data_IF_315638397076
#
_entry.id   IF_315638397076
#
_cell.length_a   1.000
_cell.length_b   1.000
_cell.length_c   1.000
_cell.angle_alpha   90.00
_cell.angle_beta   90.00
_cell.angle_gamma   90.00
#
_symmetry.space_group_name_H-M   'P 1'
#
loop_
_entity.id
_entity.type
_entity.pdbx_description
1 polymer ?
#
# COMPACT_ATOMS: atom_id res chain seq x y z
N UNK A 1 -29.24 -25.67 14.62
CA UNK A 1 -28.34 -27.44 13.71
C UNK A 1 -28.03 -26.72 11.83
N UNK A 2 -26.68 -26.97 11.44
CA UNK A 2 -27.16 -26.59 9.98
C UNK A 2 -26.63 -27.97 9.07
N UNK A 3 -27.01 -28.30 8.14
CA UNK A 3 -25.78 -29.25 7.37
C UNK A 3 -25.31 -28.66 6.70
N UNK A 4 -23.86 -28.78 6.70
CA UNK A 4 -22.73 -28.36 5.99
C UNK A 4 -23.19 -28.19 4.51
N UNK A 5 -23.72 -28.61 3.35
CA UNK A 5 -24.31 -28.65 2.54
C UNK A 5 -24.86 -27.25 2.11
N UNK A 6 -25.59 -27.28 3.38
CA UNK A 6 -26.63 -25.56 3.35
C UNK A 6 -25.81 -24.20 3.77
N UNK A 7 -24.58 -24.59 4.03
CA UNK A 7 -23.79 -23.06 4.97
C UNK A 7 -23.33 -22.22 3.56
N UNK A 8 -23.76 -23.45 2.46
CA UNK A 8 -23.04 -22.34 0.97
C UNK A 8 -24.08 -21.37 0.66
N UNK A 9 -25.46 -21.58 1.01
CA UNK A 9 -27.11 -20.67 0.76
C UNK A 9 -26.93 -19.79 2.17
N UNK A 10 -26.51 -20.08 3.50
CA UNK A 10 -25.91 -18.85 3.96
C UNK A 10 -24.82 -18.20 3.79
N UNK A 11 -23.59 -18.55 3.10
CA UNK A 11 -22.61 -17.83 2.64
C UNK A 11 -23.12 -16.48 1.89
N UNK A 12 -24.01 -16.81 0.59
CA UNK A 12 -24.45 -16.01 0.17
C UNK A 12 -25.26 -15.13 0.24
N UNK A 13 -26.49 -15.35 1.64
CA UNK A 13 -27.16 -14.51 1.69
C UNK A 13 -26.40 -13.19 2.63
N UNK A 14 -25.65 -14.47 3.71
CA UNK A 14 -24.26 -13.52 4.38
C UNK A 14 -23.26 -12.25 3.74
N UNK A 15 -23.15 -12.66 2.16
CA UNK A 15 -22.41 -11.76 1.69
C UNK A 15 -23.25 -10.69 0.96
N UNK A 16 -24.76 -10.83 0.58
CA UNK A 16 -25.69 -10.00 -0.36
C UNK A 16 -25.36 -9.15 0.88
N UNK A 17 -26.19 -9.49 2.27
CA UNK A 17 -26.48 -8.51 3.47
C UNK A 17 -25.10 -7.45 3.05
N UNK A 18 -24.25 -8.30 3.68
CA UNK A 18 -22.67 -7.02 3.73
C UNK A 18 -22.58 -6.08 2.73
N UNK A 19 -22.87 -6.98 1.20
CA UNK A 19 -22.96 -6.16 0.11
C UNK A 19 -23.50 -4.46 0.60
N UNK A 20 -24.88 -5.01 0.52
CA UNK A 20 -26.10 -3.55 0.62
C UNK A 20 -25.73 -3.01 1.73
N UNK A 21 -25.59 -3.40 2.95
CA UNK A 21 -25.18 -2.64 4.63
C UNK A 21 -24.05 -2.25 4.93
N UNK A 22 -22.95 -2.60 4.41
CA UNK A 22 -21.71 -2.39 4.88
C UNK A 22 -20.89 -1.32 3.62
N UNK A 23 -21.31 -1.26 2.26
CA UNK A 23 -20.76 -1.43 1.15
C UNK A 23 -18.90 -1.30 0.88
N UNK A 24 -18.99 -2.86 0.97
CA UNK A 24 -17.74 -3.90 0.56
C UNK A 24 -17.24 -3.69 -0.75
N UNK A 25 -16.15 -3.98 -0.61
CA UNK A 25 -15.74 -3.91 -1.92
C UNK A 25 -15.65 -5.00 -2.52
N UNK A 26 -16.15 -5.48 -3.87
CA UNK A 26 -15.69 -6.60 -4.48
C UNK A 26 -14.72 -7.26 -4.04
N UNK A 27 -13.43 -6.56 -4.11
CA UNK A 27 -11.82 -7.52 -3.54
C UNK A 27 -12.27 -8.00 -2.23
N UNK A 28 -13.03 -7.20 -1.19
CA UNK A 28 -13.10 -7.77 0.41
C UNK A 28 -14.36 -8.77 0.07
N UNK A 29 -15.35 -8.60 -0.52
CA UNK A 29 -16.00 -9.89 -0.96
C UNK A 29 -15.58 -11.35 -1.11
N UNK A 30 -14.84 -10.95 -2.13
CA UNK A 30 -14.21 -12.19 -2.80
C UNK A 30 -13.30 -12.86 -1.79
N UNK A 31 -12.72 -12.15 -1.05
CA UNK A 31 -11.70 -12.83 0.25
C UNK A 31 -12.78 -13.34 1.35
N UNK A 32 -13.54 -12.66 1.51
CA UNK A 32 -14.52 -13.41 2.57
C UNK A 32 -14.88 -14.57 1.58
N UNK A 33 -15.56 -14.69 0.54
CA UNK A 33 -15.95 -16.18 0.23
C UNK A 33 -14.83 -16.93 -0.06
N UNK A 34 -13.89 -16.41 -0.88
CA UNK A 34 -12.73 -17.48 -0.63
C UNK A 34 -12.32 -17.93 0.66
N UNK A 35 -12.29 -17.31 1.80
CA UNK A 35 -11.65 -17.75 3.17
C UNK A 35 -13.03 -18.57 3.47
N UNK A 36 -14.22 -18.45 3.55
CA UNK A 36 -15.33 -19.29 4.03
C UNK A 36 -15.61 -20.51 3.87
N UNK A 37 -15.48 -19.96 1.63
CA UNK A 37 -15.89 -21.55 1.19
C UNK A 37 -14.93 -22.55 1.48
N UNK A 38 -13.30 -21.82 1.75
CA UNK A 38 -12.34 -23.18 2.52
C UNK A 38 -12.65 -23.51 3.45
N UNK A 39 -13.41 -23.13 4.02
CA UNK A 39 -13.69 -23.67 5.62
C UNK A 39 -14.98 -24.78 5.42
N UNK A 40 -16.12 -24.32 4.85
CA UNK A 40 -16.96 -25.34 3.94
C UNK A 40 -16.64 -26.50 3.34
N UNK A 41 -15.47 -26.47 2.44
CA UNK A 41 -15.37 -27.28 1.80
C UNK A 41 -13.68 -28.30 2.43
N UNK A 42 -13.75 -27.36 3.94
CA UNK A 42 -12.80 -28.76 4.60
C UNK A 42 -13.84 -29.25 5.46
N UNK A 43 -14.64 -28.84 5.83
CA UNK A 43 -15.78 -29.72 6.78
C UNK A 43 -16.32 -30.63 6.09
N UNK A 44 -16.79 -29.95 4.49
CA UNK A 44 -16.77 -31.85 3.39
C UNK A 44 -15.76 -32.84 3.86
N UNK A 45 -14.65 -32.59 3.55
CA UNK A 45 -13.67 -33.19 2.98
C UNK A 45 -13.48 -34.08 4.78
N UNK A 46 -13.54 -33.40 5.43
CA UNK A 46 -13.68 -34.04 6.88
C UNK A 46 -15.00 -35.28 7.20
N UNK A 47 -15.90 -34.99 6.33
CA UNK A 47 -16.92 -36.29 6.54
C UNK A 47 -17.71 -35.48 7.57
N UNK A 48 -17.85 -34.23 7.97
CA UNK A 48 -18.67 -32.98 8.79
C UNK A 48 -20.04 -32.79 7.87
N UNK A 49 -21.07 -33.33 8.59
CA UNK A 49 -22.34 -33.73 8.02
C UNK A 49 -23.06 -32.76 8.51
N UNK A 50 -22.89 -32.19 9.88
CA UNK A 50 -23.59 -31.02 9.99
C UNK A 50 -22.45 -30.15 11.25
N UNK A 51 -23.21 -29.17 11.33
CA UNK A 51 -22.62 -27.69 12.72
C UNK A 51 -23.87 -27.49 13.50
N UNK A 52 -23.49 -27.60 14.72
CA UNK A 52 -24.24 -27.43 16.00
C UNK A 52 -23.58 -26.57 17.00
N UNK A 53 -23.69 -26.45 18.09
CA UNK A 53 -23.10 -25.44 19.27
C UNK A 53 -22.08 -26.91 19.90
N UNK A 54 -22.97 -27.88 19.87
CA UNK A 54 -21.30 -28.75 20.63
C UNK A 54 -20.22 -28.96 19.61
N UNK A 55 -19.97 -29.01 18.42
CA UNK A 55 -18.98 -28.77 17.39
C UNK A 55 -18.60 -28.26 16.74
N UNK A 56 -19.06 -26.91 16.71
CA UNK A 56 -18.64 -25.66 15.86
C UNK A 56 -17.42 -25.27 16.10
N UNK A 57 -16.71 -24.71 17.65
CA UNK A 57 -16.03 -24.38 17.98
C UNK A 57 -14.75 -25.14 17.99
N UNK A 58 -15.14 -26.82 17.85
CA UNK A 58 -14.02 -27.91 18.13
C UNK A 58 -13.39 -28.01 16.40
N UNK A 59 -14.28 -27.88 15.57
CA UNK A 59 -14.51 -27.85 14.20
C UNK A 59 -13.54 -26.55 13.61
N UNK A 60 -13.88 -25.19 14.06
CA UNK A 60 -13.15 -24.14 13.64
C UNK A 60 -11.27 -24.17 14.95
N UNK A 61 -11.05 -25.18 15.55
CA UNK A 61 -10.18 -25.34 15.94
C UNK A 61 -9.10 -26.34 15.32
N UNK A 62 -10.03 -27.23 14.76
CA UNK A 62 -9.56 -28.12 13.61
C UNK A 62 -8.89 -27.96 12.66
N UNK A 63 -9.93 -26.62 11.82
CA UNK A 63 -9.72 -26.42 10.77
C UNK A 63 -8.32 -25.31 10.39
N UNK A 64 -7.93 -24.34 11.87
CA UNK A 64 -6.63 -23.63 12.29
C UNK A 64 -5.68 -24.37 12.31
N UNK A 65 -5.98 -25.92 12.34
CA UNK A 65 -4.68 -26.50 12.80
C UNK A 65 -4.14 -26.98 11.65
N UNK A 66 -5.46 -27.41 10.39
CA UNK A 66 -5.40 -27.64 8.96
C UNK A 66 -4.51 -26.75 8.65
N UNK A 67 -5.06 -25.61 8.64
CA UNK A 67 -4.17 -24.15 7.90
C UNK A 67 -2.58 -23.91 8.28
N UNK A 68 -2.68 -24.08 9.89
CA UNK A 68 -1.33 -23.99 10.01
C UNK A 68 -0.69 -25.16 9.58
N UNK A 69 -0.26 -26.52 9.62
CA UNK A 69 0.03 -27.71 9.47
C UNK A 69 0.44 -28.23 8.36
N UNK A 70 -0.70 -28.54 7.45
CA UNK A 70 -0.75 -29.55 6.67
C UNK A 70 -0.94 -27.98 4.84
N UNK A 71 -1.28 -27.04 5.46
CA UNK A 71 -1.09 -26.08 4.19
C UNK A 71 -0.29 -25.06 4.37
N UNK A 72 0.89 -25.67 5.13
CA UNK A 72 1.75 -24.46 5.45
C UNK A 72 1.72 -22.77 5.74
N UNK A 73 0.69 -21.91 6.15
CA UNK A 73 0.16 -20.85 6.05
C UNK A 73 0.59 -20.27 7.34
N UNK A 74 1.31 -19.19 6.97
CA UNK A 74 1.72 -18.26 8.03
C UNK A 74 0.31 -17.67 8.94
N UNK A 75 0.75 -17.73 10.43
CA UNK A 75 -0.42 -17.09 11.80
C UNK A 75 -0.63 -16.28 10.95
N UNK A 76 -0.41 -15.19 10.91
CA UNK A 76 -1.12 -13.92 10.76
C UNK A 76 -2.12 -14.52 9.73
N UNK A 77 -1.76 -14.77 8.13
CA UNK A 77 -3.03 -15.32 7.25
C UNK A 77 -4.09 -16.25 8.07
N UNK A 78 -3.64 -17.26 8.57
CA UNK A 78 -4.45 -18.11 9.39
C UNK A 78 -5.51 -17.05 10.22
N UNK A 79 -4.81 -16.02 11.01
CA UNK A 79 -5.70 -15.04 11.78
C UNK A 79 -6.78 -14.57 10.89
N UNK A 80 -6.25 -13.79 9.62
CA UNK A 80 -7.21 -13.38 9.13
C UNK A 80 -8.26 -14.15 8.04
N UNK A 81 -8.16 -15.73 8.32
CA UNK A 81 -9.27 -16.34 7.86
C UNK A 81 -9.79 -16.95 8.76
N UNK A 82 -10.07 -17.04 10.23
CA UNK A 82 -10.51 -17.20 11.24
C UNK A 82 -11.16 -16.04 11.58
N UNK A 83 -10.68 -15.04 11.27
CA UNK A 83 -11.58 -14.10 11.31
C UNK A 83 -12.78 -13.85 10.64
N UNK A 84 -12.88 -13.80 9.12
CA UNK A 84 -13.81 -13.74 8.22
C UNK A 84 -14.53 -14.84 8.88
N UNK A 85 -14.18 -16.06 9.03
CA UNK A 85 -14.95 -17.40 9.56
C UNK A 85 -15.67 -17.11 10.57
N UNK A 86 -15.11 -16.77 11.09
CA UNK A 86 -16.16 -16.33 12.92
C UNK A 86 -17.05 -15.04 12.55
N UNK A 87 -16.76 -14.14 11.38
CA UNK A 87 -17.74 -13.09 11.35
C UNK A 87 -19.00 -13.52 10.74
N UNK A 88 -18.97 -14.67 9.49
CA UNK A 88 -20.18 -15.55 9.29
C UNK A 88 -20.66 -16.61 10.25
N UNK A 89 -19.87 -17.27 10.64
CA UNK A 89 -20.37 -18.36 11.84
C UNK A 89 -21.37 -17.47 13.29
N UNK A 90 -20.85 -15.94 13.77
CA UNK A 90 -21.49 -15.08 14.31
C UNK A 90 -22.52 -14.59 13.62
N UNK A 91 -22.83 -14.34 12.07
CA UNK A 91 -23.85 -13.59 11.80
C UNK A 91 -25.19 -14.00 12.36
N UNK A 92 -26.59 -13.28 12.28
CA UNK A 92 -27.78 -13.57 12.70
C UNK A 92 -28.29 -14.84 12.57
N UNK A 93 -28.42 -15.01 11.51
CA UNK A 93 -28.84 -16.12 11.21
C UNK A 93 -28.76 -17.73 10.97
N UNK A 94 -26.79 -17.89 11.13
CA UNK A 94 -26.00 -19.13 10.83
C UNK A 94 -25.98 -19.32 12.55
N UNK A 95 -25.82 -17.63 13.42
CA UNK A 95 -25.80 -18.23 15.38
C UNK A 95 -27.04 -18.72 15.52
N UNK A 96 -28.53 -18.16 15.30
CA UNK A 96 -29.51 -18.77 15.60
C UNK A 96 -30.01 -19.79 14.97
N UNK A 97 -29.46 -20.38 13.65
CA UNK A 97 -29.98 -21.78 13.28
C UNK A 97 -28.56 -22.98 13.88
N UNK A 98 -27.38 -22.83 14.38
CA UNK A 98 -26.63 -23.23 15.24
C UNK A 98 -27.03 -23.45 16.91
N UNK A 99 -27.46 -22.39 17.56
CA UNK A 99 -27.82 -21.78 18.91
C UNK A 99 -26.46 -22.07 19.86
N UNK A 100 -25.70 -21.19 19.31
CA UNK A 100 -24.22 -21.05 19.56
C UNK A 100 -24.30 -19.18 20.24
N UNK A 101 -23.47 -19.36 21.33
CA UNK A 101 -22.74 -17.90 22.07
C UNK A 101 -21.89 -17.62 21.33
N UNK A 102 -22.04 -15.95 20.50
CA UNK A 102 -20.95 -15.64 19.68
C UNK A 102 -19.72 -15.93 20.22
N UNK A 103 -18.69 -16.48 19.63
CA UNK A 103 -17.59 -17.28 19.26
C UNK A 103 -16.76 -15.77 19.21
N UNK A 104 -15.94 -16.15 19.86
CA UNK A 104 -14.78 -14.82 19.85
C UNK A 104 -13.08 -15.43 19.36
N UNK A 105 -12.35 -14.56 18.61
CA UNK A 105 -11.22 -15.28 18.34
C UNK A 105 -10.43 -15.72 19.47
N UNK A 106 -10.27 -15.26 20.34
CA UNK A 106 -9.43 -16.16 22.32
C UNK A 106 -9.89 -17.59 22.31
N UNK A 107 -11.55 -17.80 22.09
CA UNK A 107 -11.95 -18.95 22.05
C UNK A 107 -11.09 -20.13 21.43
N UNK A 108 -10.57 -19.65 20.22
CA UNK A 108 -10.07 -20.57 19.09
C UNK A 108 -8.43 -20.09 19.04
N UNK A 109 -8.13 -19.08 19.31
CA UNK A 109 -6.24 -18.89 19.27
C UNK A 109 -6.06 -18.51 20.57
N UNK A 110 -4.74 -19.13 21.37
CA UNK A 110 -4.39 -18.60 21.78
C UNK A 110 -3.76 -17.28 21.62
N UNK A 111 -3.66 -16.60 22.04
CA UNK A 111 -3.35 -15.20 21.70
C UNK A 111 -2.14 -14.76 22.57
N UNK A 112 -0.84 -15.52 22.83
CA UNK A 112 0.39 -15.33 23.12
C UNK A 112 0.50 -13.40 23.16
N UNK A 113 1.01 -12.63 24.23
CA UNK A 113 1.07 -11.52 24.26
C UNK A 113 2.25 -11.30 23.37
N UNK A 114 2.93 -10.53 22.53
CA UNK A 114 4.06 -10.04 22.18
C UNK A 114 4.72 -9.65 22.70
N UNK A 115 6.09 -9.98 23.11
CA UNK A 115 6.71 -9.81 24.31
C UNK A 115 7.35 -8.19 23.66
N UNK A 116 6.90 -7.12 24.34
CA UNK A 116 7.22 -5.76 24.02
C UNK A 116 8.68 -5.28 23.11
N UNK A 117 9.84 -5.97 23.60
CA UNK A 117 10.89 -5.63 22.85
C UNK A 117 10.86 -6.41 21.52
N UNK A 118 10.06 -7.84 21.45
CA UNK A 118 9.90 -8.61 20.15
C UNK A 118 8.90 -7.35 19.58
N UNK A 119 8.51 -6.81 20.07
CA UNK A 119 7.78 -5.56 18.85
C UNK A 119 8.60 -4.71 18.21
N UNK A 120 9.54 -3.84 19.20
CA UNK A 120 10.04 -2.94 19.35
C UNK A 120 11.07 -3.37 17.93
N UNK A 121 11.69 -4.82 18.21
CA UNK A 121 12.79 -5.04 17.44
C UNK A 121 12.08 -5.38 16.38
N UNK A 122 11.17 -5.65 15.77
CA UNK A 122 10.26 -5.99 14.56
C UNK A 122 10.21 -4.06 13.90
N UNK A 123 9.72 -3.08 14.54
CA UNK A 123 9.72 -2.06 13.79
C UNK A 123 10.66 -1.43 13.84
N UNK A 124 11.53 -1.78 14.51
CA UNK A 124 13.21 -1.40 14.28
C UNK A 124 13.82 -2.11 12.83
N UNK A 125 13.68 -3.18 12.63
CA UNK A 125 13.98 -4.05 10.84
C UNK A 125 12.60 -3.69 9.85
N UNK A 126 11.51 -2.71 10.21
CA UNK A 126 10.59 -1.64 9.39
C UNK A 126 11.17 -0.87 7.83
N UNK A 127 11.89 0.13 8.73
CA UNK A 127 12.47 1.07 8.09
C UNK A 127 13.65 0.92 7.49
N UNK A 128 14.04 1.98 6.41
CA UNK A 128 15.42 1.98 5.89
C UNK A 128 15.78 3.22 6.81
N UNK A 129 17.15 3.46 7.34
CA UNK A 129 17.91 4.49 7.59
C UNK A 129 18.10 5.56 6.47
N UNK A 130 17.99 7.03 6.73
CA UNK A 130 18.79 7.75 5.41
C UNK A 130 19.37 6.98 4.75
N UNK A 131 20.90 6.46 5.20
CA UNK A 131 21.81 6.32 4.28
C UNK A 131 21.74 4.80 3.27
N UNK A 132 20.52 3.84 3.81
CA UNK A 132 19.94 2.98 3.25
C UNK A 132 18.89 2.84 2.32
N UNK A 133 18.02 4.23 2.25
CA UNK A 133 17.45 5.23 1.21
C UNK A 133 18.00 5.68 0.42
N UNK A 134 18.86 6.27 0.48
CA UNK A 134 20.07 7.02 -0.54
C UNK A 134 20.98 5.76 -1.62
N UNK A 135 21.12 4.82 -1.07
CA UNK A 135 21.83 4.07 -1.24
C UNK A 135 20.83 3.32 -2.35
N UNK A 136 19.44 3.00 -2.38
CA UNK A 136 18.43 2.44 -2.81
C UNK A 136 17.92 3.38 -4.19
N UNK A 137 17.90 4.57 -3.81
CA UNK A 137 17.75 5.70 -4.71
C UNK A 137 19.18 5.68 -5.77
N UNK A 138 20.01 5.85 -5.05
CA UNK A 138 20.99 6.22 -5.93
C UNK A 138 21.07 4.67 -7.01
N UNK A 139 21.12 3.72 -6.56
CA UNK A 139 21.15 2.35 -7.11
C UNK A 139 19.75 2.28 -8.72
N UNK A 140 19.00 3.11 -8.14
CA UNK A 140 17.67 2.99 -9.26
C UNK A 140 18.37 3.78 -10.27
N UNK A 141 18.87 5.42 -10.03
CA UNK A 141 19.06 6.28 -10.45
C UNK A 141 20.26 5.87 -11.57
N UNK A 142 21.49 5.04 -11.07
CA UNK A 142 22.26 4.70 -12.01
C UNK A 142 21.77 3.70 -13.16
N UNK A 143 20.74 3.19 -13.00
CA UNK A 143 19.82 2.37 -14.06
C UNK A 143 19.45 2.85 -15.02
N UNK A 144 19.96 4.41 -14.78
CA UNK A 144 18.90 5.02 -16.03
C UNK A 144 17.60 5.30 -15.90
N UNK A 145 16.93 4.34 -15.28
CA UNK A 145 15.34 4.42 -15.42
C UNK A 145 14.55 5.54 -14.40
N UNK A 146 14.47 6.57 -15.53
CA UNK A 146 13.90 7.55 -14.81
C UNK A 146 12.40 7.56 -14.06
N UNK A 147 11.51 6.66 -14.76
CA UNK A 147 10.03 6.56 -14.18
C UNK A 147 10.35 5.44 -13.30
N UNK A 148 11.28 4.58 -12.72
CA UNK A 148 11.44 3.73 -12.11
C UNK A 148 11.86 5.04 -11.02
N UNK A 149 12.43 5.73 -10.92
CA UNK A 149 13.49 6.67 -9.92
C UNK A 149 12.32 7.31 -9.05
N UNK A 150 11.33 8.30 -9.97
CA UNK A 150 10.63 9.15 -9.76
C UNK A 150 9.27 8.08 -9.21
N UNK A 151 9.08 7.12 -9.51
CA UNK A 151 8.26 6.08 -8.55
C UNK A 151 8.19 6.27 -6.97
N UNK A 152 9.89 5.61 -6.78
CA UNK A 152 10.48 5.13 -5.85
C UNK A 152 10.95 6.12 -4.87
N UNK A 153 11.21 7.27 -5.70
CA UNK A 153 11.75 8.72 -5.27
C UNK A 153 10.45 9.56 -3.84
N UNK A 154 9.35 9.49 -4.96
CA UNK A 154 7.72 9.42 -4.24
C UNK A 154 7.56 8.73 -3.33
N UNK A 155 7.38 7.58 -3.31
CA UNK A 155 7.48 7.00 -2.06
C UNK A 155 8.03 7.14 -1.05
N UNK A 156 9.10 7.48 -1.10
CA UNK A 156 10.69 7.79 0.23
C UNK A 156 10.13 9.00 0.60
N UNK A 157 9.80 9.98 -0.38
CA UNK A 157 9.27 11.50 -0.11
C UNK A 157 8.07 11.81 0.89
N UNK A 158 6.62 10.76 0.74
CA UNK A 158 5.37 11.39 0.63
C UNK A 158 5.23 10.26 1.41
N UNK A 159 5.49 9.15 1.62
CA UNK A 159 4.56 7.87 2.22
C UNK A 159 3.68 7.49 2.18
N UNK A 160 2.85 7.98 0.51
CA UNK A 160 1.47 7.40 0.15
C UNK A 160 1.72 6.05 0.22
N UNK A 161 -0.34 5.54 0.21
CA UNK A 161 -0.19 4.40 0.44
C UNK A 161 -0.06 3.86 -1.09
N UNK A 162 0.04 2.63 -1.88
CA UNK A 162 0.62 2.11 -3.04
C UNK A 162 -0.89 2.11 -4.09
N UNK A 163 -2.11 2.66 -3.26
CA UNK A 163 -3.17 3.15 -3.95
C UNK A 163 -3.56 3.89 -4.42
N UNK A 164 -2.62 5.04 -3.71
CA UNK A 164 -2.70 6.35 -3.87
C UNK A 164 -2.14 6.70 -5.08
N UNK A 165 -0.47 6.39 -4.64
CA UNK A 165 0.54 6.42 -5.72
C UNK A 165 -0.02 6.35 -7.40
N UNK A 166 -0.29 4.89 -7.22
CA UNK A 166 -1.10 4.79 -8.63
C UNK A 166 -2.21 5.33 -9.06
N UNK A 167 -2.87 5.86 -8.16
CA UNK A 167 -4.30 6.87 -8.57
C UNK A 167 -3.84 8.40 -8.79
N UNK A 168 -2.51 8.73 -8.54
CA UNK A 168 -1.92 9.90 -8.79
C UNK A 168 -2.27 10.63 -10.13
N UNK A 169 -2.83 11.73 -10.09
CA UNK A 169 -2.53 12.82 -11.55
C UNK A 169 -1.93 13.48 -11.39
N UNK A 170 -1.73 14.43 -12.81
CA UNK A 170 -0.64 15.31 -12.57
C UNK A 170 -0.90 16.59 -11.83
N UNK A 171 -2.72 16.94 -11.81
CA UNK A 171 -3.30 18.13 -11.13
C UNK A 171 -2.89 17.59 -9.48
N UNK A 172 -3.20 16.63 -9.06
CA UNK A 172 -2.97 16.70 -7.33
C UNK A 172 -1.83 16.84 -6.86
N UNK A 173 -0.42 17.17 -7.67
CA UNK A 173 0.64 18.02 -7.44
C UNK A 173 0.31 19.47 -7.38
N UNK A 174 0.62 20.22 -6.04
CA UNK A 174 0.33 21.69 -5.92
C UNK A 174 1.25 22.51 -6.69
N UNK A 175 1.37 22.42 -7.83
CA UNK A 175 2.41 23.29 -8.70
C UNK A 175 2.27 23.68 -9.97
N UNK A 176 2.08 24.80 -10.60
CA UNK A 176 1.43 24.90 -11.83
C UNK A 176 2.64 24.10 -12.53
N UNK A 177 1.72 24.05 -14.06
CA UNK A 177 2.41 23.40 -14.98
C UNK A 177 2.96 24.24 -16.37
N UNK A 178 3.46 24.18 -17.03
CA UNK A 178 3.70 24.90 -18.44
C UNK A 178 3.06 24.09 -19.19
N UNK A 179 2.70 25.14 -20.85
CA UNK A 179 2.07 24.63 -21.68
C UNK A 179 2.22 23.20 -22.50
N UNK A 180 3.28 22.37 -22.28
CA UNK A 180 3.66 21.12 -22.09
C UNK A 180 3.52 19.86 -21.28
N UNK A 181 2.80 20.39 -20.00
CA UNK A 181 2.44 19.48 -18.85
C UNK A 181 4.00 19.49 -18.22
N UNK A 182 4.95 19.96 -17.85
CA UNK A 182 5.96 20.00 -17.07
C UNK A 182 5.38 20.85 -16.11
N UNK A 183 6.02 20.19 -14.53
CA UNK A 183 5.75 21.19 -13.55
C UNK A 183 6.95 22.06 -13.41
N UNK A 184 6.43 23.19 -13.05
CA UNK A 184 7.44 24.52 -13.05
C UNK A 184 7.96 24.58 -11.43
N UNK A 185 9.52 24.66 -11.78
CA UNK A 185 10.27 24.35 -10.43
C UNK A 185 10.06 25.55 -9.44
N UNK A 186 10.10 25.56 -8.58
CA UNK A 186 9.91 26.46 -7.39
C UNK A 186 11.74 27.28 -7.68
N UNK A 187 11.66 28.46 -7.31
CA UNK A 187 13.17 28.90 -7.36
C UNK A 187 13.68 28.04 -6.26
N UNK A 188 13.36 28.37 -4.81
CA UNK A 188 13.06 27.83 -3.80
C UNK A 188 13.48 26.25 -3.93
N UNK A 189 14.89 25.47 -3.87
CA UNK A 189 15.12 24.13 -3.80
C UNK A 189 14.92 23.18 -2.54
N UNK A 190 15.20 24.22 -1.22
CA UNK A 190 14.76 23.86 -0.17
C UNK A 190 12.93 23.37 0.36
N UNK A 191 12.17 23.61 -0.44
CA UNK A 191 10.70 23.91 -0.64
C UNK A 191 9.93 22.58 -0.88
N UNK A 192 9.06 22.30 -0.11
CA UNK A 192 8.61 21.05 -0.03
C UNK A 192 7.08 21.26 -0.92
N UNK A 193 6.57 20.83 -1.83
CA UNK A 193 5.82 20.39 -2.73
C UNK A 193 4.54 19.78 -2.17
N UNK A 194 3.16 20.27 -2.14
CA UNK A 194 2.08 19.67 -1.66
C UNK A 194 1.17 19.03 -2.51
N UNK A 195 1.28 17.56 -2.24
CA UNK A 195 0.71 16.75 -2.95
C UNK A 195 -0.90 16.27 -2.00
N UNK A 196 -1.82 16.73 -2.98
CA UNK A 196 -2.85 16.12 -2.75
C UNK A 196 -3.75 14.94 -2.89
N UNK A 197 -4.02 14.19 -1.75
CA UNK A 197 -4.30 12.50 -1.90
C UNK A 197 -6.08 12.36 -1.50
N UNK A 198 -6.49 12.50 -2.68
CA UNK A 198 -8.15 12.40 -2.89
C UNK A 198 -8.64 11.43 -2.13
N UNK A 199 -10.00 11.36 -1.42
CA UNK A 199 -10.50 10.53 -0.50
C UNK A 199 -11.11 9.71 -1.48
N UNK A 200 -11.75 9.46 -2.69
CA UNK A 200 -11.63 8.61 -3.72
C UNK A 200 -11.01 7.37 -3.68
N UNK A 201 -9.77 8.13 -3.14
CA UNK A 201 -8.45 6.88 -3.88
C UNK A 201 -8.16 6.14 -2.59
N UNK A 202 -8.95 6.80 -1.36
CA UNK A 202 -8.19 5.91 0.01
C UNK A 202 -9.44 5.30 0.91
N UNK A 203 -9.10 4.14 1.12
CA UNK A 203 -9.97 3.01 2.08
C UNK A 203 -10.41 3.70 3.29
N UNK A 204 -11.83 4.52 2.97
CA UNK A 204 -12.18 4.72 4.32
C UNK A 204 -12.05 5.85 5.10
N UNK A 205 -11.42 6.59 4.10
CA UNK A 205 -11.46 8.03 4.44
C UNK A 205 -12.29 8.76 3.65
N UNK A 206 -13.11 9.76 4.28
CA UNK A 206 -14.32 10.81 3.97
C UNK A 206 -13.51 11.94 3.86
N UNK A 207 -11.94 12.33 4.02
CA UNK A 207 -11.63 13.69 3.63
C UNK A 207 -10.27 13.48 2.47
N UNK A 208 -10.03 14.61 2.03
CA UNK A 208 -8.63 14.62 1.25
C UNK A 208 -7.74 15.08 2.38
N UNK A 209 -6.85 14.83 1.86
CA UNK A 209 -5.51 14.71 2.87
C UNK A 209 -4.36 14.98 1.56
N UNK A 210 -3.22 16.01 2.37
CA UNK A 210 -2.22 16.52 1.62
C UNK A 210 -0.72 15.79 2.34
N UNK A 211 -0.27 15.39 1.66
CA UNK A 211 1.41 15.08 1.90
C UNK A 211 2.42 15.70 1.11
N UNK A 212 3.32 15.83 1.26
CA UNK A 212 4.67 16.41 0.46
C UNK A 212 5.77 15.68 -0.33
N UNK A 213 6.17 16.03 -1.34
CA UNK A 213 7.22 16.00 -2.26
C UNK A 213 8.74 16.51 -2.28
N UNK A 214 9.67 16.41 -2.37
CA UNK A 214 11.37 17.29 -2.02
C UNK A 214 10.62 17.90 -3.68
N UNK A 215 11.75 18.75 -3.93
CA UNK A 215 12.30 19.60 -4.93
C UNK A 215 12.84 18.37 -5.66
N UNK A 216 13.68 17.88 -5.40
CA UNK A 216 14.11 16.89 -6.11
C UNK A 216 13.23 15.43 -6.52
N UNK A 217 12.15 15.38 -6.24
CA UNK A 217 11.45 14.85 -6.78
C UNK A 217 10.27 15.46 -7.86
N UNK A 218 10.24 16.65 -7.68
CA UNK A 218 9.27 17.32 -8.42
C UNK A 218 10.52 17.20 -9.80
N UNK A 219 11.71 17.37 -9.89
CA UNK A 219 12.76 17.33 -10.85
C UNK A 219 12.64 15.99 -11.44
N UNK A 220 12.63 14.86 -10.66
CA UNK A 220 12.39 13.24 -11.35
C UNK A 220 11.22 13.22 -12.02
N UNK A 221 10.48 13.66 -11.03
CA UNK A 221 8.97 13.74 -12.02
C UNK A 221 9.01 14.35 -13.85
N UNK A 222 9.50 15.56 -13.68
CA UNK A 222 9.79 15.99 -14.65
C UNK A 222 10.48 15.58 -16.01
N UNK A 223 12.13 14.72 -15.40
CA UNK A 223 12.58 13.93 -16.23
C UNK A 223 12.35 12.62 -16.65
N UNK A 224 11.19 12.23 -15.90
CA UNK A 224 10.27 10.73 -16.20
C UNK A 224 9.39 11.10 -17.56
N UNK A 225 8.71 12.26 -17.53
CA UNK A 225 7.80 12.83 -18.44
C UNK A 225 8.53 13.04 -19.62
N UNK A 226 9.70 14.15 -19.23
CA UNK A 226 10.74 13.47 -20.74
C UNK A 226 11.04 12.19 -21.26
N UNK A 227 11.53 11.50 -20.41
CA UNK A 227 11.82 10.24 -20.87
C UNK A 227 10.99 9.56 -21.70
N UNK A 228 9.55 9.94 -21.16
CA UNK A 228 8.34 9.05 -21.95
C UNK A 228 8.66 9.69 -23.27
N UNK A 229 8.01 11.33 -23.44
CA UNK A 229 8.42 11.79 -24.46
C UNK A 229 8.97 11.03 -25.64
N UNK A 230 11.16 11.24 -24.91
CA UNK A 230 11.54 10.39 -25.78
C UNK A 230 11.70 9.06 -26.19
N UNK A 231 11.22 8.45 -25.39
CA UNK A 231 10.75 6.94 -25.74
C UNK A 231 9.95 6.37 -26.97
N UNK A 232 8.63 7.50 -26.86
CA UNK A 232 7.75 7.42 -27.74
C UNK A 232 8.70 8.20 -29.25
N UNK A 233 9.48 9.07 -29.19
CA UNK A 233 10.10 9.78 -30.17
C UNK A 233 11.08 8.36 -31.33
N UNK A 234 11.64 7.43 -30.56
CA UNK A 234 12.59 6.26 -31.45
C UNK A 234 12.34 5.25 -31.81
N UNK A 235 10.35 4.61 -31.70
CA UNK A 235 9.67 4.17 -32.03
C UNK A 235 9.10 4.30 -33.51
N UNK A 236 9.09 5.46 -33.32
CA UNK A 236 8.26 6.12 -35.00
C UNK A 236 9.36 6.30 -35.88
N UNK A 237 9.06 5.77 -37.68
CA UNK A 237 9.96 6.01 -38.72
C UNK A 237 9.89 7.11 -39.02
N UNK A 238 11.12 7.52 -39.57
CA UNK A 238 11.76 9.16 -39.60
C UNK A 238 10.86 9.90 -40.33
N UNK A 239 9.75 9.74 -41.50
CA UNK A 239 9.09 10.69 -42.50
C UNK A 239 7.72 11.56 -41.85
N UNK A 240 7.58 10.68 -40.42
CA UNK A 240 6.47 11.76 -39.90
C UNK A 240 7.19 12.23 -38.16
N UNK A 241 7.83 12.50 -37.97
CA UNK A 241 8.83 12.73 -37.28
C UNK A 241 8.18 14.36 -36.51
N UNK A 242 8.11 15.58 -37.46
CA UNK A 242 7.95 16.83 -36.80
C UNK A 242 6.19 16.94 -36.44
N UNK A 243 5.46 16.50 -37.53
CA UNK A 243 3.92 16.15 -36.59
C UNK A 243 3.77 15.29 -35.44
N UNK A 244 4.24 14.40 -35.55
CA UNK A 244 4.19 13.44 -34.60
C UNK A 244 4.81 13.94 -32.95
N UNK A 245 6.07 14.85 -33.01
CA UNK A 245 7.05 15.41 -32.10
C UNK A 245 5.95 16.41 -31.38
N UNK A 246 4.99 17.33 -32.14
CA UNK A 246 4.10 18.41 -31.42
C UNK A 246 2.61 17.57 -31.19
N UNK A 247 2.54 16.11 -31.85
CA UNK A 247 0.73 15.45 -31.28
C UNK A 247 1.49 15.26 -29.79
N UNK A 248 2.66 14.24 -29.72
CA UNK A 248 3.21 13.42 -28.28
C UNK A 248 3.42 14.69 -27.05
N UNK A 249 3.78 15.98 -27.57
CA UNK A 249 4.10 16.83 -26.43
C UNK A 249 2.45 17.65 -26.37
N UNK A 250 1.63 17.37 -27.22
CA UNK A 250 0.37 18.01 -26.40
C UNK A 250 -0.59 16.13 -25.93
N UNK A 251 -0.05 14.92 -26.42
CA UNK A 251 -0.78 13.90 -25.97
C UNK A 251 -0.13 13.86 -23.86
N UNK A 252 1.13 13.99 -24.09
CA UNK A 252 1.70 14.32 -22.89
C UNK A 252 1.49 15.35 -21.64
N UNK A 253 0.70 16.33 -22.76
CA UNK A 253 0.00 17.62 -21.70
C UNK A 253 -0.72 17.37 -21.37
N UNK A 254 -2.01 16.71 -22.32
CA UNK A 254 -3.04 16.25 -21.78
C UNK A 254 -3.75 15.14 -21.05
N UNK A 255 -2.53 14.56 -20.57
CA UNK A 255 -2.28 13.19 -20.01
C UNK A 255 -2.55 13.56 -18.20
N UNK A 256 -3.90 13.07 -18.04
CA UNK A 256 -4.22 13.44 -16.36
C UNK A 256 -3.49 12.11 -15.64
N UNK A 257 -2.88 11.14 -15.56
CA UNK A 257 -2.19 10.06 -14.98
C UNK A 257 -0.88 10.53 -15.21
N UNK A 258 0.05 10.74 -14.04
CA UNK A 258 1.27 11.00 -13.64
C UNK A 258 1.92 9.98 -13.73
N UNK A 259 1.90 8.56 -13.62
CA UNK A 259 2.56 7.85 -13.67
C UNK A 259 2.03 6.60 -14.68
N UNK A 260 2.60 6.03 -15.30
CA UNK A 260 2.43 4.68 -16.77
C UNK A 260 3.14 3.71 -16.84
N UNK A 261 2.59 2.94 -17.90
CA UNK A 261 3.17 1.82 -17.85
C UNK A 261 3.92 1.66 -18.82
N UNK A 262 4.51 0.77 -19.62
CA UNK A 262 5.10 0.42 -21.11
C UNK A 262 4.34 0.38 -21.93
N UNK A 263 2.84 0.72 -22.22
CA UNK A 263 1.95 0.48 -23.20
C UNK A 263 1.52 2.43 -22.95
N UNK A 264 1.75 2.90 -22.19
CA UNK A 264 1.14 4.65 -22.03
C UNK A 264 -0.49 4.39 -20.92
N UNK A 265 -0.28 3.86 -20.44
CA UNK A 265 -2.01 3.25 -19.23
C UNK A 265 -1.15 3.89 -17.96
N UNK A 266 -1.92 3.94 -16.99
CA UNK A 266 -1.90 4.15 -16.08
C UNK A 266 -1.35 2.76 -15.64
N UNK A 267 -0.11 3.04 -14.43
CA UNK A 267 0.34 2.11 -14.07
C UNK A 267 0.08 1.29 -12.78
N UNK A 268 -0.27 -0.42 -12.63
CA UNK A 268 -1.20 -1.10 -11.80
C UNK A 268 0.11 -1.32 -10.68
N UNK A 269 -1.02 -1.58 -9.41
CA UNK A 269 -0.41 -1.96 -8.26
C UNK A 269 0.81 -2.91 -8.26
N UNK A 270 0.43 -4.10 -9.14
CA UNK A 270 1.55 -5.12 -9.22
C UNK A 270 2.67 -4.75 -9.82
N UNK A 271 2.91 -3.68 -11.21
CA UNK A 271 3.84 -3.01 -11.98
C UNK A 271 4.79 -2.36 -10.75
N UNK A 272 4.14 -1.68 -10.34
CA UNK A 272 5.16 -0.50 -9.04
C UNK A 272 5.53 -1.52 -8.02
N UNK A 273 4.72 -2.65 -7.76
CA UNK A 273 6.03 -4.10 -6.79
C UNK A 273 6.92 -4.05 -7.57
N UNK A 274 6.62 -4.97 -8.88
CA UNK A 274 7.80 -5.34 -9.70
C UNK A 274 8.85 -4.36 -9.95
N UNK A 275 8.26 -3.32 -10.01
CA UNK A 275 10.09 -1.97 -9.73
C UNK A 275 10.42 -2.08 -8.76
N UNK A 276 9.87 -1.84 -7.37
CA UNK A 276 10.45 -1.89 -6.05
C UNK A 276 11.59 -3.53 -5.85
N UNK A 277 10.57 -4.16 -6.36
CA UNK A 277 11.34 -6.00 -5.98
C UNK A 277 12.53 -5.57 -7.33
N UNK A 278 12.54 -5.22 -8.02
CA UNK A 278 13.73 -5.17 -9.03
C UNK A 278 14.64 -4.47 -8.81
N UNK A 279 14.52 -3.62 -8.35
CA UNK A 279 15.63 -2.29 -7.47
C UNK A 279 16.12 -3.24 -6.51
N UNK A 280 15.34 -3.57 -5.50
CA UNK A 280 15.97 -3.82 -4.27
C UNK A 280 16.82 -5.06 -4.29
N UNK A 281 16.57 -6.08 -5.97
CA UNK A 281 17.44 -7.14 -5.93
C UNK A 281 19.25 -6.57 -6.55
N UNK A 282 18.87 -5.44 -6.92
CA UNK A 282 19.70 -4.50 -7.80
C UNK A 282 20.93 -3.92 -6.77
N UNK A 283 20.13 -3.39 -5.48
CA UNK A 283 21.15 -3.48 -4.38
C UNK A 283 21.82 -4.34 -4.19
N UNK A 284 21.20 -5.62 -3.68
CA UNK A 284 21.75 -6.67 -3.50
C UNK A 284 22.75 -7.39 -4.33
N UNK A 285 22.71 -7.00 -5.73
CA UNK A 285 23.87 -7.23 -6.51
C UNK A 285 24.95 -6.42 -6.37
N UNK A 286 25.09 -4.81 -6.36
CA UNK A 286 25.62 -3.86 -6.24
C UNK A 286 26.64 -3.85 -5.05
N UNK A 287 25.88 -4.62 -3.76
CA UNK A 287 26.51 -4.26 -2.33
C UNK A 287 27.78 -5.34 -2.70
N UNK A 288 27.15 -6.95 -3.50
CA UNK A 288 27.87 -7.79 -3.44
C UNK A 288 29.07 -7.82 -4.47
N UNK A 289 28.80 -7.18 -5.35
CA UNK A 289 29.81 -6.95 -6.08
C UNK A 289 30.63 -5.44 -6.37
N UNK A 290 30.35 -4.51 -5.48
CA UNK A 290 31.43 -3.39 -5.15
C UNK A 290 32.09 -4.13 -3.54
N UNK A 291 31.70 -5.12 -2.66
CA UNK A 291 32.33 -5.33 -1.73
C UNK A 291 31.76 -4.35 -0.46
N UNK A 292 30.48 -4.03 -0.11
CA UNK A 292 30.28 -2.94 0.52
C UNK A 292 29.63 -3.60 1.84
N UNK A 293 30.35 -3.17 2.95
CA UNK A 293 29.46 -3.75 4.26
C UNK A 293 28.14 -3.04 4.56
N UNK A 294 27.07 -3.86 4.21
CA UNK A 294 25.62 -3.53 4.69
C UNK A 294 24.61 -4.82 5.35
N UNK A 295 24.27 -4.55 6.22
CA UNK A 295 23.70 -5.62 7.20
C UNK A 295 22.36 -5.33 6.64
N UNK A 296 22.04 -4.94 5.56
CA UNK A 296 20.54 -5.08 4.93
C UNK A 296 20.36 -5.66 3.49
N UNK A 297 19.49 -6.71 3.57
CA UNK A 297 19.30 -7.63 2.69
C UNK A 297 18.19 -6.90 1.97
N UNK A 298 18.19 -6.14 0.83
CA UNK A 298 17.48 -5.30 0.31
C UNK A 298 16.24 -6.23 -0.50
N UNK A 299 16.38 -7.07 -1.27
CA UNK A 299 15.64 -7.99 -2.18
C UNK A 299 14.53 -8.90 -0.76
N UNK A 300 15.09 -9.11 0.33
CA UNK A 300 14.26 -9.87 1.21
C UNK A 300 13.18 -8.37 2.16
N UNK A 301 13.91 -7.35 2.47
CA UNK A 301 13.35 -6.54 3.07
C UNK A 301 12.60 -5.22 3.17
N UNK A 302 13.03 -5.13 1.31
CA UNK A 302 12.19 -3.81 0.60
C UNK A 302 11.05 -4.11 0.00
N UNK A 303 10.29 -3.53 0.56
CA UNK A 303 8.63 -3.48 -0.25
C UNK A 303 8.19 -2.39 -0.45
N UNK A 304 7.09 -1.86 -1.20
CA UNK A 304 6.43 -0.73 -0.97
C UNK A 304 5.81 -0.05 0.16
N UNK A 305 5.40 -1.52 1.26
CA UNK A 305 4.85 -0.82 2.32
C UNK A 305 6.27 -0.37 3.28
N UNK A 306 7.55 -1.22 3.03
CA UNK A 306 8.65 -0.86 3.71
C UNK A 306 9.02 0.81 3.49
N UNK A 307 9.10 0.93 2.21
CA UNK A 307 9.07 2.09 1.45
C UNK A 307 8.29 3.60 2.24
N UNK A 308 6.86 3.59 2.16
CA UNK A 308 5.82 4.14 2.84
C UNK A 308 6.53 4.02 4.71
N UNK A 309 7.02 3.05 5.27
CA UNK A 309 6.92 2.94 6.87
C UNK A 309 8.51 3.58 6.83
N UNK A 310 9.60 3.40 6.00
CA UNK A 310 11.00 4.71 6.02
C UNK A 310 10.32 5.93 5.94
N UNK A 311 9.62 6.64 4.97
CA UNK A 311 9.20 7.82 4.84
C UNK A 311 8.58 8.38 6.07
N UNK A 312 7.32 7.79 6.77
CA UNK A 312 7.00 8.12 8.02
C UNK A 312 7.69 7.87 8.99
N UNK A 313 8.76 7.43 8.93
CA UNK A 313 9.77 7.04 10.33
C UNK A 313 10.28 8.38 10.36
N UNK A 314 11.08 8.62 8.37
CA UNK A 314 11.67 9.82 8.29
C UNK A 314 11.13 11.19 9.09
N UNK A 315 9.75 11.13 9.07
CA UNK A 315 8.56 12.60 8.92
C UNK A 315 9.07 12.66 10.57
N UNK A 316 8.99 11.36 11.47
CA UNK A 316 8.47 11.53 12.77
C UNK A 316 10.08 11.79 13.62
N UNK A 317 10.70 11.72 13.03
CA UNK A 317 11.99 12.92 13.70
C UNK A 317 12.06 14.39 13.42
N UNK A 318 11.30 14.53 12.86
CA UNK A 318 11.14 16.01 12.45
C UNK A 318 9.55 16.85 12.83
N UNK A 319 8.62 15.97 12.63
CA UNK A 319 7.43 16.53 12.90
C UNK A 319 7.12 15.75 14.40
N UNK A 320 5.49 16.17 14.63
CA UNK A 320 5.12 15.71 15.72
C UNK A 320 4.47 14.26 15.59
N UNK A 321 3.40 13.07 16.06
CA UNK A 321 2.90 12.31 15.86
C UNK A 321 1.87 12.53 15.68
N UNK A 322 1.02 13.64 15.47
CA UNK A 322 -0.02 14.21 15.09
C UNK A 322 -0.23 14.64 13.83
N UNK A 323 0.94 15.38 13.31
CA UNK A 323 1.12 15.59 12.09
C UNK A 323 1.96 14.35 11.00
N UNK A 324 2.89 13.74 11.78
CA UNK A 324 2.74 12.64 11.16
C UNK A 324 1.36 11.20 10.89
N UNK A 325 0.48 11.35 11.75
CA UNK A 325 -0.56 10.57 11.47
C UNK A 325 -1.64 11.10 10.33
N UNK A 326 -1.64 12.66 10.25
CA UNK A 326 -1.98 13.48 8.97
C UNK A 326 -1.62 13.15 8.00
N UNK A 327 -0.42 13.46 7.67
CA UNK A 327 0.04 12.73 6.68
C UNK A 327 0.21 11.32 5.76
N UNK A 328 -0.05 10.29 7.41
CA UNK A 328 -0.13 8.97 6.72
C UNK A 328 -2.22 8.62 6.83
N UNK A 329 -2.60 9.16 7.11
CA UNK A 329 -4.30 9.15 7.12
C UNK A 329 -4.21 7.84 7.64
N UNK A 330 -4.17 7.73 9.09
CA UNK A 330 -4.45 6.59 9.87
C UNK A 330 -5.98 6.50 10.63
N UNK A 331 -7.25 6.15 10.21
CA UNK A 331 -8.55 6.44 10.55
C UNK A 331 -8.60 6.00 12.38
N UNK A 332 -7.69 4.86 13.13
CA UNK A 332 -7.90 4.95 14.60
C UNK A 332 -7.46 5.94 15.23
N UNK A 333 -7.73 7.49 15.08
CA UNK A 333 -7.43 7.82 15.97
C UNK A 333 -8.57 8.70 16.59
N UNK A 334 -10.08 8.10 16.64
CA UNK A 334 -11.38 8.52 17.26
C UNK A 334 -11.02 9.68 18.20
N UNK A 335 -10.06 10.22 19.00
CA UNK A 335 -9.87 10.71 20.25
C UNK A 335 -9.18 12.32 19.59
N UNK A 336 -8.19 12.48 18.56
CA UNK A 336 -7.57 13.58 18.13
C UNK A 336 -8.06 14.21 17.11
N UNK A 337 -8.75 13.85 16.78
CA UNK A 337 -9.80 15.15 15.10
C UNK A 337 -10.63 16.16 16.23
N UNK A 338 -10.86 16.01 17.34
CA UNK A 338 -11.70 17.37 17.75
C UNK A 338 -11.07 18.61 17.70
N UNK A 339 -9.44 18.24 18.09
CA UNK A 339 -8.91 19.50 18.68
C UNK A 339 -7.83 19.96 18.23
N UNK A 340 -6.93 19.35 17.45
CA UNK A 340 -5.86 19.42 16.77
C UNK A 340 -5.85 20.28 14.95
N UNK A 341 -5.99 21.70 15.47
CA UNK A 341 -5.42 22.05 13.74
C UNK A 341 -4.24 21.96 13.24
N UNK A 342 -4.33 21.11 12.28
CA UNK A 342 -2.60 20.96 12.24
C UNK A 342 -2.51 21.99 11.08
N UNK A 343 -1.23 22.78 11.36
CA UNK A 343 -1.33 24.01 10.36
C UNK A 343 -0.27 22.79 9.56
N UNK A 344 -0.61 23.13 8.07
CA UNK A 344 0.10 22.80 7.25
C UNK A 344 1.33 23.47 6.77
N UNK A 345 0.88 24.94 6.99
CA UNK A 345 2.08 25.72 6.52
C UNK A 345 3.47 25.84 7.55
N UNK A 346 2.76 25.19 8.91
CA UNK A 346 3.67 25.23 10.00
C UNK A 346 4.44 23.92 9.97
N UNK A 347 3.68 22.84 9.65
CA UNK A 347 4.79 21.74 9.02
C UNK A 347 5.82 21.81 8.27
N UNK A 348 4.92 22.18 6.94
CA UNK A 348 5.88 23.03 5.40
C UNK A 348 7.04 23.86 5.78
N UNK A 349 6.95 24.31 6.83
CA UNK A 349 8.32 25.30 7.24
C UNK A 349 9.67 23.88 7.95
N UNK A 350 8.88 23.35 9.01
CA UNK A 350 9.73 22.22 9.58
C UNK A 350 10.52 21.64 8.46
N UNK A 351 9.77 20.85 8.02
CA UNK A 351 10.33 19.87 6.67
C UNK A 351 11.18 20.85 6.05
N UNK A 352 11.19 22.06 5.73
CA UNK A 352 11.66 23.08 5.04
C UNK A 352 13.04 23.43 5.49
N UNK A 353 13.26 23.77 6.74
CA UNK A 353 14.41 23.81 8.01
C UNK A 353 15.10 22.42 8.03
N UNK A 354 14.67 21.64 7.63
CA UNK A 354 14.93 20.36 8.15
C UNK A 354 15.41 19.44 6.05
N UNK A 355 15.28 20.01 5.17
CA UNK A 355 15.61 19.68 3.84
C UNK A 355 16.83 19.30 3.75
N UNK A 356 17.66 19.59 3.86
CA UNK A 356 19.29 18.96 3.74
C UNK A 356 19.26 16.95 4.03
N UNK A 357 18.32 17.03 4.86
CA UNK A 357 17.59 15.24 5.74
C UNK A 357 17.01 15.10 4.45
N UNK A 358 16.50 15.72 3.41
CA UNK A 358 16.06 14.83 1.95
C UNK A 358 16.37 14.91 1.16
N UNK A 359 17.66 15.98 0.76
CA UNK A 359 18.58 15.79 -0.20
C UNK A 359 19.45 14.34 -0.33
N UNK A 360 19.42 14.22 -1.33
CA UNK A 360 19.96 12.61 -1.52
C UNK A 360 21.09 12.99 -2.81
#
# INVERSE_FOLDING_TARGET
MIEVDELTDYLDEYLEEKQEVKNLTEETIRKQTFNISKFIEYLESEGIEELNSDNVKKQLRKYRRHCLKQRGNKRTTVKTYMMNILEFINSEDVQEEIQHDPIKMKDIIEVKAEDPETAKKRIEKISLTWQQSDFFLDTIHQSGNARDYAICRTFIDSGMRLKELVLLNKDDIQVPQDENGFYILPNDTSEFIGVNLRAETTKGELKDRTTFITFDTLVSLNDMMMDRITKLRKNTHDVYRPVIQRNKAAIEATREELFTNIKGKRIGKRGVQDIVKKHARECDRRIESEGIDCPVNYSKNVSVHILRHTALSHYAEILTVAEVQSIAGHSNSQTTDKYIHIDREQMKQKLKLNSQRFAA
#
